data_IF_557003560231
#
_entry.id   IF_557003560231
#
_cell.length_a   1.000
_cell.length_b   1.000
_cell.length_c   1.000
_cell.angle_alpha   90.00
_cell.angle_beta   90.00
_cell.angle_gamma   90.00
#
_symmetry.space_group_name_H-M   'P 1'
#
loop_
_entity.id
_entity.type
_entity.pdbx_description
1 polymer ?
#
# COMPACT_ATOMS: atom_id res chain seq x y z
N UNK A 1 -20.89 -60.02 2.49
CA UNK A 1 -19.34 -60.93 1.89
C UNK A 1 -18.52 -60.39 1.27
N UNK A 2 -17.55 -59.74 2.07
CA UNK A 2 -15.88 -60.23 2.48
C UNK A 2 -14.90 -60.19 1.30
N UNK A 3 -13.75 -59.52 1.55
CA UNK A 3 -13.09 -58.78 2.20
C UNK A 3 -11.79 -58.63 1.11
N UNK A 4 -11.52 -57.23 1.00
CA UNK A 4 -9.61 -57.51 1.10
C UNK A 4 -9.04 -56.69 1.94
N UNK A 5 -8.01 -58.01 2.21
CA UNK A 5 -7.11 -57.37 2.81
C UNK A 5 -5.82 -56.62 2.73
N UNK A 6 -5.11 -55.83 3.95
CA UNK A 6 -3.44 -55.62 4.15
C UNK A 6 -2.46 -55.89 2.80
N UNK A 7 -1.94 -54.65 3.22
CA UNK A 7 -0.40 -54.68 3.25
C UNK A 7 0.07 -53.10 3.67
N UNK A 8 0.69 -53.59 5.14
CA UNK A 8 1.71 -52.46 5.20
C UNK A 8 2.89 -52.98 5.34
N UNK A 9 3.58 -52.10 4.77
CA UNK A 9 5.12 -52.45 4.88
C UNK A 9 5.76 -51.49 5.76
N UNK A 10 6.55 -51.84 6.08
CA UNK A 10 7.58 -50.12 7.04
C UNK A 10 8.54 -49.91 6.39
N UNK A 11 9.15 -48.78 6.12
CA UNK A 11 10.06 -48.12 5.75
C UNK A 11 10.64 -47.18 6.77
N UNK A 12 11.73 -48.27 7.25
CA UNK A 12 13.04 -47.39 8.28
C UNK A 12 13.36 -46.18 8.31
N UNK A 13 13.99 -45.40 9.03
CA UNK A 13 14.61 -44.13 9.04
C UNK A 13 15.87 -44.32 8.27
N UNK A 14 15.97 -43.27 7.85
CA UNK A 14 17.39 -42.59 6.55
C UNK A 14 17.04 -41.03 6.58
N UNK A 15 17.23 -40.35 7.85
CA UNK A 15 17.80 -39.55 7.61
C UNK A 15 18.89 -38.65 7.07
N UNK A 16 18.98 -38.32 6.18
CA UNK A 16 20.39 -37.84 5.42
C UNK A 16 20.05 -36.37 4.85
N UNK A 17 20.74 -35.67 6.49
CA UNK A 17 20.53 -34.23 6.70
C UNK A 17 21.26 -33.71 5.43
N UNK A 18 20.81 -33.27 4.33
CA UNK A 18 21.28 -31.99 3.22
C UNK A 18 22.44 -31.29 3.95
N UNK A 19 23.26 -31.10 3.86
CA UNK A 19 24.05 -29.61 4.14
C UNK A 19 24.52 -29.48 2.81
N UNK A 20 24.14 -28.27 2.75
CA UNK A 20 24.53 -26.96 1.75
C UNK A 20 25.38 -25.96 2.32
N UNK A 21 26.35 -26.24 1.72
CA UNK A 21 27.74 -25.61 2.26
C UNK A 21 27.58 -24.20 1.15
N UNK A 22 27.57 -23.32 1.63
CA UNK A 22 27.51 -21.69 1.49
C UNK A 22 29.55 -21.53 1.84
N UNK A 23 29.31 -21.32 0.24
CA UNK A 23 31.15 -20.72 0.46
C UNK A 23 31.52 -19.26 0.97
N UNK A 24 32.19 -19.32 2.05
CA UNK A 24 32.58 -17.94 3.23
C UNK A 24 33.67 -16.93 2.25
N UNK A 25 33.59 -16.08 2.09
CA UNK A 25 33.44 -14.62 1.14
C UNK A 25 35.09 -14.71 2.01
N UNK A 26 35.66 -14.94 2.13
CA UNK A 26 36.86 -13.68 2.79
C UNK A 26 37.15 -12.41 2.04
N UNK A 27 37.65 -11.60 2.97
CA UNK A 27 38.20 -10.53 2.39
C UNK A 27 40.02 -10.37 2.75
N UNK A 28 40.77 -10.73 1.83
CA UNK A 28 41.73 -10.00 2.27
C UNK A 28 42.39 -9.20 2.06
N UNK A 29 42.63 -7.85 2.92
CA UNK A 29 42.61 -6.96 2.66
C UNK A 29 44.97 -6.80 2.80
N UNK A 30 45.16 -6.27 1.45
CA UNK A 30 46.72 -6.03 1.39
C UNK A 30 47.06 -4.55 0.85
N UNK A 31 47.75 -4.02 1.46
CA UNK A 31 48.29 -2.46 1.01
C UNK A 31 49.34 -3.00 0.42
N UNK A 32 49.78 -2.08 -0.58
CA UNK A 32 51.16 -1.78 -1.03
C UNK A 32 50.64 -0.33 -1.34
N UNK A 33 51.71 0.29 -1.29
CA UNK A 33 52.06 2.06 -1.70
C UNK A 33 52.97 2.06 -2.79
N UNK A 34 52.87 3.02 -3.10
CA UNK A 34 53.75 4.36 -4.13
C UNK A 34 53.04 5.05 -5.23
N UNK A 35 53.30 6.24 -5.35
CA UNK A 35 53.95 6.90 -5.52
C UNK A 35 53.51 8.14 -6.46
N UNK A 36 53.29 9.16 -6.45
CA UNK A 36 53.61 10.60 -7.37
C UNK A 36 52.81 11.26 -8.37
N UNK A 37 52.71 12.45 -7.76
CA UNK A 37 52.50 13.43 -8.72
C UNK A 37 51.32 13.84 -9.77
N UNK A 38 50.51 14.69 -9.73
CA UNK A 38 50.31 16.20 -9.87
C UNK A 38 49.42 16.37 -11.01
N UNK A 39 48.71 16.95 -11.18
CA UNK A 39 47.83 18.00 -11.71
C UNK A 39 46.77 18.60 -11.74
N UNK A 40 46.16 19.95 -11.62
CA UNK A 40 45.09 20.79 -10.71
C UNK A 40 43.86 21.03 -11.21
N UNK A 41 43.07 21.36 -10.69
CA UNK A 41 41.52 21.51 -10.27
C UNK A 41 41.18 22.47 -11.22
N UNK A 42 39.62 22.64 -10.93
CA UNK A 42 38.97 22.94 -10.46
C UNK A 42 37.77 23.10 -9.23
N UNK A 43 37.90 23.16 -8.00
CA UNK A 43 36.55 23.57 -7.18
C UNK A 43 35.23 23.30 -7.58
N UNK A 44 34.33 22.22 -7.42
CA UNK A 44 32.87 22.11 -6.89
C UNK A 44 32.98 22.15 -5.26
N UNK A 45 33.34 23.17 -4.51
CA UNK A 45 32.77 22.83 -3.23
C UNK A 45 32.41 24.25 -2.74
N UNK A 46 30.78 23.76 -3.19
CA UNK A 46 30.13 24.95 -2.54
C UNK A 46 28.59 24.24 -2.37
N UNK A 47 28.10 22.84 -2.77
CA UNK A 47 26.59 22.99 -2.80
C UNK A 47 26.26 21.67 -1.98
N UNK A 48 27.02 21.70 -1.09
CA UNK A 48 27.10 20.46 -0.17
C UNK A 48 27.13 21.28 1.61
N UNK A 49 27.02 22.12 1.52
CA UNK A 49 26.85 22.72 2.96
C UNK A 49 25.36 23.83 3.42
N UNK A 50 24.45 23.81 2.16
CA UNK A 50 23.68 23.95 2.51
C UNK A 50 22.54 23.12 2.70
N UNK A 51 22.76 21.72 2.52
CA UNK A 51 21.78 20.45 3.16
C UNK A 51 21.95 20.06 4.10
N UNK A 52 22.76 21.17 5.06
CA UNK A 52 22.91 20.31 6.55
C UNK A 52 22.50 21.09 7.50
N UNK A 53 22.30 22.19 7.31
CA UNK A 53 21.18 22.82 8.53
C UNK A 53 19.95 23.30 8.47
N UNK A 54 19.37 22.19 7.81
CA UNK A 54 17.89 21.87 7.95
C UNK A 54 17.18 20.97 8.55
N UNK A 55 18.28 20.10 9.61
CA UNK A 55 17.90 19.06 10.01
C UNK A 55 18.14 19.53 11.97
N UNK A 56 16.86 20.74 11.68
CA UNK A 56 16.51 21.16 13.22
C UNK A 56 15.49 21.18 13.33
N UNK A 57 14.60 19.73 14.24
CA UNK A 57 13.75 19.16 15.05
C UNK A 57 12.08 20.05 14.74
N UNK A 58 11.88 19.03 13.55
CA UNK A 58 9.82 19.09 14.07
C UNK A 58 9.92 17.87 14.31
N UNK A 59 9.62 18.21 15.79
CA UNK A 59 8.61 17.46 16.33
C UNK A 59 7.20 16.61 15.76
N UNK A 60 7.13 15.35 16.24
CA UNK A 60 5.82 14.89 15.63
C UNK A 60 4.52 15.34 16.36
N UNK A 61 3.72 16.21 15.41
CA UNK A 61 2.76 16.52 16.31
C UNK A 61 1.98 15.44 16.80
N UNK A 62 1.41 15.18 18.25
CA UNK A 62 1.39 14.16 18.89
C UNK A 62 2.44 13.71 19.79
N UNK A 63 3.40 14.09 20.07
CA UNK A 63 4.35 13.78 21.28
C UNK A 63 4.01 14.32 22.30
N UNK A 64 3.00 13.63 23.34
CA UNK A 64 3.08 13.52 24.98
C UNK A 64 4.85 13.43 24.97
N UNK A 65 4.81 14.21 25.92
CA UNK A 65 5.99 14.32 26.63
C UNK A 65 6.23 13.34 27.60
N UNK A 66 6.63 12.62 27.57
CA UNK A 66 6.90 11.36 28.70
C UNK A 66 8.83 11.54 29.19
N UNK A 67 8.90 12.69 30.00
CA UNK A 67 9.95 12.44 30.68
C UNK A 67 10.38 11.07 30.79
N UNK A 68 11.78 11.00 30.10
CA UNK A 68 12.38 9.79 29.94
C UNK A 68 12.27 8.96 28.96
N UNK A 69 11.20 8.28 28.56
CA UNK A 69 10.47 7.11 27.39
C UNK A 69 11.32 7.57 25.31
N UNK A 70 11.63 5.89 25.59
CA UNK A 70 12.03 6.27 23.98
C UNK A 70 10.52 5.83 23.39
N UNK A 71 10.38 6.61 22.06
CA UNK A 71 9.26 7.49 21.32
C UNK A 71 8.43 6.08 21.10
N UNK A 72 7.20 6.01 21.54
CA UNK A 72 6.25 5.28 21.32
C UNK A 72 5.98 4.45 19.63
N UNK A 73 6.44 2.83 19.99
CA UNK A 73 6.28 2.13 18.61
C UNK A 73 4.83 2.54 18.38
N UNK A 74 4.58 2.85 17.29
CA UNK A 74 3.19 2.89 16.63
C UNK A 74 2.93 1.53 15.95
N UNK A 75 1.29 1.20 15.54
CA UNK A 75 1.19 0.13 14.74
C UNK A 75 0.48 0.87 13.42
N UNK A 76 1.16 0.41 12.30
CA UNK A 76 0.95 1.48 10.93
C UNK A 76 0.72 0.01 10.00
N UNK A 77 -0.81 1.03 9.09
CA UNK A 77 -1.27 -0.27 8.11
C UNK A 77 -0.69 0.67 7.15
N UNK A 78 0.08 0.38 6.07
CA UNK A 78 0.21 1.40 4.92
C UNK A 78 0.15 0.72 3.55
N UNK A 79 -0.92 1.15 3.05
CA UNK A 79 -1.57 0.97 1.61
C UNK A 79 -1.10 1.62 0.58
N UNK A 80 0.07 1.03 -0.68
CA UNK A 80 0.69 1.19 -1.57
C UNK A 80 -0.26 1.40 -2.63
N UNK A 81 -0.41 2.39 -3.19
CA UNK A 81 -1.40 2.58 -4.85
C UNK A 81 -0.61 1.37 -6.04
N UNK A 82 -1.36 0.97 -6.93
CA UNK A 82 -1.12 0.25 -8.05
C UNK A 82 0.02 1.57 -8.71
N UNK A 83 -0.77 2.55 -8.74
CA UNK A 83 0.64 3.23 -9.78
C UNK A 83 1.54 3.67 -9.30
N UNK A 84 2.05 3.32 -7.64
CA UNK A 84 3.19 3.12 -7.01
C UNK A 84 4.04 1.83 -7.69
N UNK A 85 3.45 0.81 -8.12
CA UNK A 85 4.62 -0.35 -8.59
C UNK A 85 4.80 0.20 -10.27
N UNK A 86 3.46 0.51 -10.82
CA UNK A 86 3.50 0.93 -11.98
C UNK A 86 3.53 2.03 -12.62
N UNK A 87 3.89 2.95 -13.11
CA UNK A 87 4.09 4.25 -13.74
C UNK A 87 3.24 4.64 -14.80
N UNK A 88 2.48 5.44 -15.03
CA UNK A 88 0.90 5.62 -15.94
C UNK A 88 2.01 5.51 -17.38
N UNK A 89 1.80 4.87 -18.15
CA UNK A 89 2.32 4.51 -19.53
C UNK A 89 3.65 3.58 -19.53
N UNK A 90 4.15 3.29 -18.81
CA UNK A 90 5.34 2.40 -18.42
C UNK A 90 4.53 1.04 -18.54
N UNK A 91 5.30 0.04 -19.34
CA UNK A 91 5.06 -1.37 -19.56
C UNK A 91 5.31 -2.20 -17.95
N UNK A 92 3.97 -3.38 -18.09
CA UNK A 92 3.88 -3.75 -16.86
C UNK A 92 4.90 -5.47 -17.06
N UNK A 93 6.18 -4.86 -16.44
CA UNK A 93 7.36 -5.57 -16.49
C UNK A 93 7.74 -6.19 -15.06
N UNK A 94 8.20 -6.97 -14.98
CA UNK A 94 8.94 -7.31 -13.11
C UNK A 94 9.54 -6.63 -13.14
N UNK A 95 10.64 -6.02 -14.28
CA UNK A 95 11.83 -5.14 -14.08
C UNK A 95 11.36 -3.55 -13.23
N UNK A 96 10.47 -3.22 -13.98
CA UNK A 96 9.72 -1.85 -13.71
C UNK A 96 9.14 -1.39 -12.09
N UNK A 97 8.39 -2.94 -12.25
CA UNK A 97 7.78 -3.18 -10.51
C UNK A 97 8.67 -3.43 -9.61
N UNK A 98 9.67 -3.77 -9.84
CA UNK A 98 10.65 -3.83 -8.99
C UNK A 98 11.71 -2.69 -8.93
N UNK A 99 11.56 -2.01 -9.68
CA UNK A 99 12.14 -0.54 -9.41
C UNK A 99 11.71 0.45 -8.98
N UNK A 100 10.15 0.29 -9.22
CA UNK A 100 9.06 0.98 -8.11
C UNK A 100 9.16 0.42 -6.91
N UNK A 101 8.88 -0.96 -6.39
CA UNK A 101 9.13 -1.30 -5.10
C UNK A 101 10.47 -1.28 -4.43
N UNK A 102 11.94 -1.20 -5.24
CA UNK A 102 13.52 -0.33 -4.66
C UNK A 102 13.02 0.71 -4.77
N UNK A 103 12.36 1.73 -5.18
CA UNK A 103 12.80 3.30 -4.79
C UNK A 103 11.74 3.24 -3.44
N UNK A 104 10.28 2.42 -3.21
CA UNK A 104 9.92 2.36 -1.82
C UNK A 104 10.44 2.22 -0.54
N UNK A 105 11.35 1.24 -1.02
CA UNK A 105 11.74 -0.05 0.38
C UNK A 105 12.41 0.80 1.14
N UNK A 106 13.27 1.53 1.12
CA UNK A 106 14.08 2.51 2.23
C UNK A 106 13.16 3.43 2.76
N UNK A 107 11.91 3.99 2.22
CA UNK A 107 11.19 4.69 3.63
C UNK A 107 10.61 3.89 4.23
N UNK A 108 9.85 2.35 3.68
CA UNK A 108 9.14 1.78 4.31
C UNK A 108 10.27 0.64 5.42
N UNK A 109 11.21 0.40 4.82
CA UNK A 109 12.41 0.04 6.09
C UNK A 109 12.62 0.92 7.64
N UNK A 110 12.79 2.26 6.86
CA UNK A 110 12.44 3.56 7.92
C UNK A 110 11.37 3.67 8.73
N UNK A 111 10.42 3.42 8.38
CA UNK A 111 9.12 3.02 9.74
C UNK A 111 8.85 2.05 9.97
N UNK A 112 9.72 0.40 9.84
CA UNK A 112 9.58 -0.45 10.30
C UNK A 112 10.62 -0.46 11.42
N UNK A 113 12.02 0.12 10.81
CA UNK A 113 12.49 0.32 12.09
C UNK A 113 12.30 1.04 13.61
N UNK A 114 10.91 1.43 13.20
CA UNK A 114 10.29 2.60 14.23
C UNK A 114 9.26 2.19 15.28
N UNK A 115 8.54 1.32 14.06
CA UNK A 115 7.19 1.33 14.32
C UNK A 115 6.74 -0.50 14.13
N UNK A 116 5.47 -0.59 14.46
CA UNK A 116 4.97 -1.94 13.80
C UNK A 116 4.54 -2.34 11.94
N UNK A 117 4.71 -2.07 11.59
CA UNK A 117 4.25 -1.92 9.40
C UNK A 117 3.58 -3.36 9.10
N UNK A 118 2.65 -3.13 8.89
CA UNK A 118 1.62 -3.97 7.88
C UNK A 118 1.57 -3.41 6.68
N UNK A 119 2.24 -4.00 5.50
CA UNK A 119 2.22 -3.26 4.32
C UNK A 119 1.18 -3.78 3.31
N UNK A 120 -0.10 -2.87 2.84
CA UNK A 120 -1.23 -3.66 1.92
C UNK A 120 -0.76 -3.08 0.33
N UNK A 121 -1.15 -3.36 -0.81
CA UNK A 121 -1.15 -3.01 -2.05
C UNK A 121 -1.86 -2.62 -3.16
N UNK A 122 -1.99 -1.99 -3.99
CA UNK A 122 -3.02 -2.49 -5.36
C UNK A 122 -2.75 -3.36 -6.16
N UNK A 123 -3.50 -3.88 -7.09
CA UNK A 123 -3.11 -4.99 -8.00
C UNK A 123 -3.91 -4.97 -9.35
N UNK A 124 -3.94 -3.82 -8.94
CA UNK A 124 -5.22 -3.19 -10.59
C UNK A 124 -4.51 -3.68 -11.74
N UNK A 125 -3.16 -3.30 -12.13
CA UNK A 125 -3.06 -3.96 -13.48
C UNK A 125 -2.52 -5.32 -13.71
N UNK A 126 -2.02 -5.88 -12.73
CA UNK A 126 -1.42 -7.20 -12.35
C UNK A 126 -2.83 -8.28 -12.71
N UNK A 127 -3.88 -7.93 -11.42
CA UNK A 127 -4.88 -8.63 -12.31
C UNK A 127 -6.02 -8.70 -13.19
N UNK A 128 -5.89 -7.43 -13.58
CA UNK A 128 -6.06 -7.37 -15.07
C UNK A 128 -5.28 -8.10 -16.20
N UNK A 129 -4.25 -8.00 -16.57
CA UNK A 129 -3.37 -8.78 -17.15
C UNK A 129 -3.56 -10.56 -16.99
N UNK A 130 -3.43 -10.66 -15.75
CA UNK A 130 -3.31 -11.85 -15.27
C UNK A 130 -5.17 -12.21 -15.98
N UNK A 131 -6.37 -11.24 -15.30
CA UNK A 131 -7.50 -12.09 -16.25
C UNK A 131 -7.68 -12.34 -17.97
N UNK A 132 -6.72 -11.45 -18.67
CA UNK A 132 -6.31 -11.56 -20.08
C UNK A 132 -5.66 -12.75 -20.08
N UNK A 133 -4.88 -13.56 -19.92
CA UNK A 133 -4.51 -14.40 -19.77
C UNK A 133 -4.60 -15.67 -19.40
N UNK A 134 -5.11 -15.25 -17.99
CA UNK A 134 -5.79 -16.91 -17.67
C UNK A 134 -8.08 -17.21 -17.59
N UNK A 135 -8.33 -17.26 -19.04
CA UNK A 135 -9.41 -16.76 -18.76
C UNK A 135 -10.25 -17.89 -18.72
N UNK A 136 -9.77 -18.85 -17.62
CA UNK A 136 -10.84 -19.89 -16.77
C UNK A 136 -10.75 -19.71 -15.52
N UNK A 137 -10.05 -19.08 -15.15
CA UNK A 137 -9.73 -18.32 -13.65
C UNK A 137 -10.42 -17.39 -13.21
N UNK A 138 -11.14 -17.55 -11.52
CA UNK A 138 -12.17 -17.15 -11.13
C UNK A 138 -10.72 -15.16 -10.45
N UNK A 139 -11.91 -14.53 -10.14
CA UNK A 139 -11.23 -13.52 -9.86
C UNK A 139 -10.69 -13.67 -8.20
N UNK A 140 -10.83 -14.32 -7.48
CA UNK A 140 -10.40 -14.76 -5.73
C UNK A 140 -9.14 -16.02 -6.26
N UNK A 141 -8.84 -16.49 -7.39
CA UNK A 141 -7.58 -16.94 -7.55
C UNK A 141 -6.73 -16.04 -8.22
N UNK A 142 -7.06 -15.42 -9.35
CA UNK A 142 -5.99 -14.19 -9.90
C UNK A 142 -5.76 -13.02 -8.99
N UNK A 143 -6.52 -13.17 -8.19
CA UNK A 143 -6.49 -11.73 -6.48
C UNK A 143 -5.39 -12.66 -6.22
N UNK A 144 -5.14 -14.10 -5.38
CA UNK A 144 -4.70 -14.93 -4.97
C UNK A 144 -3.02 -14.81 -5.89
N UNK A 145 -3.15 -14.95 -7.34
CA UNK A 145 -2.09 -14.69 -7.82
C UNK A 145 -1.25 -13.72 -7.52
N UNK A 146 -1.63 -12.64 -7.88
CA UNK A 146 -1.80 -11.43 -7.88
C UNK A 146 -1.07 -10.83 -6.16
N UNK A 147 -1.32 -11.22 -5.58
CA UNK A 147 -1.07 -10.99 -3.97
C UNK A 147 0.74 -11.46 -3.98
N UNK A 148 0.88 -13.00 -4.30
CA UNK A 148 1.85 -13.35 -4.51
C UNK A 148 3.03 -13.09 -5.27
N UNK A 149 2.64 -12.73 -6.25
CA UNK A 149 3.70 -11.49 -7.31
C UNK A 149 4.16 -10.39 -6.71
N UNK A 150 3.21 -9.83 -6.52
CA UNK A 150 3.45 -8.14 -5.67
C UNK A 150 4.35 -8.34 -4.91
N UNK A 151 3.91 -9.33 -3.96
CA UNK A 151 4.76 -9.53 -2.10
C UNK A 151 5.79 -10.00 -2.59
N UNK A 152 6.02 -10.54 -3.47
CA UNK A 152 7.53 -11.22 -4.09
C UNK A 152 8.11 -9.90 -4.51
N UNK A 153 7.96 -9.01 -4.72
CA UNK A 153 8.47 -8.61 -5.62
C UNK A 153 8.78 -6.82 -4.29
N UNK A 154 8.14 -6.93 -3.67
CA UNK A 154 8.16 -6.19 -2.51
C UNK A 154 9.04 -6.94 -1.35
N UNK A 155 9.32 -7.83 -1.20
CA UNK A 155 10.03 -8.87 -0.25
C UNK A 155 11.16 -9.19 -0.87
N UNK A 156 11.55 -8.93 -2.63
CA UNK A 156 13.11 -8.76 -2.36
C UNK A 156 13.70 -7.39 -2.26
N UNK A 157 12.69 -6.64 -2.69
CA UNK A 157 13.07 -4.96 -2.43
C UNK A 157 13.56 -4.84 -0.97
N UNK A 158 13.12 -5.09 -0.14
CA UNK A 158 12.97 -5.27 1.20
C UNK A 158 14.27 -6.18 2.06
N UNK A 159 14.58 -7.30 1.52
CA UNK A 159 15.60 -7.92 1.30
C UNK A 159 17.27 -7.56 0.82
N UNK A 160 16.51 -6.79 0.33
CA UNK A 160 18.17 -6.13 -0.58
C UNK A 160 18.39 -5.20 0.54
N UNK A 161 17.82 -4.66 1.00
CA UNK A 161 18.24 -3.48 2.58
C UNK A 161 18.03 -4.46 3.77
N UNK A 162 18.31 -5.39 4.17
CA UNK A 162 18.56 -6.51 5.44
C UNK A 162 17.32 -6.27 5.69
N UNK A 163 15.59 -5.89 5.31
CA UNK A 163 14.81 -5.67 6.16
C UNK A 163 13.58 -7.07 5.74
N UNK A 164 13.38 -7.82 7.06
CA UNK A 164 12.84 -8.88 6.49
C UNK A 164 10.95 -8.75 6.72
N UNK A 165 10.41 -9.19 5.30
CA UNK A 165 9.26 -9.25 4.96
C UNK A 165 8.60 -10.76 4.54
N UNK A 166 7.28 -10.74 4.95
CA UNK A 166 6.33 -12.01 4.65
C UNK A 166 5.40 -11.48 3.87
N UNK A 167 5.11 -12.05 2.51
CA UNK A 167 3.87 -11.71 1.93
C UNK A 167 2.80 -13.27 2.39
N UNK A 168 1.48 -12.75 2.75
CA UNK A 168 0.33 -13.49 2.94
C UNK A 168 -0.75 -13.75 1.69
N UNK A 169 -1.12 -14.76 1.52
CA UNK A 169 -2.20 -14.77 0.52
C UNK A 169 -3.25 -14.84 1.34
N UNK A 170 -4.51 -13.62 1.81
CA UNK A 170 -5.00 -13.23 2.18
C UNK A 170 -6.57 -13.12 1.25
N UNK A 171 -7.42 -13.91 2.45
CA UNK A 171 -8.72 -14.64 1.87
C UNK A 171 -9.73 -13.34 2.98
N UNK A 172 -10.71 -12.27 2.08
CA UNK A 172 -11.50 -11.05 2.18
C UNK A 172 -13.12 -11.97 2.43
N UNK A 173 -13.88 -12.42 3.61
CA UNK A 173 -15.06 -12.58 3.20
C UNK A 173 -15.66 -11.14 3.05
N UNK A 174 -16.74 -11.56 2.04
CA UNK A 174 -18.04 -10.43 1.69
C UNK A 174 -19.52 -11.22 1.73
N UNK A 175 -20.13 -10.32 1.91
CA UNK A 175 -21.73 -10.27 1.67
C UNK A 175 -22.19 -10.95 0.10
N UNK A 176 -22.20 -12.03 -0.34
CA UNK A 176 -23.22 -12.66 -1.34
C UNK A 176 -24.43 -12.13 -2.01
N UNK A 177 -24.80 -11.43 -0.77
CA UNK A 177 -26.30 -10.96 -1.38
C UNK A 177 -25.93 -9.39 -1.48
N UNK A 178 -24.84 -8.91 -1.47
CA UNK A 178 -24.28 -7.20 -1.52
C UNK A 178 -24.86 -6.68 -2.97
N UNK A 179 -25.58 -5.67 -3.35
CA UNK A 179 -25.82 -4.96 -4.36
C UNK A 179 -24.93 -4.77 -5.73
N UNK A 180 -23.51 -4.78 -5.10
CA UNK A 180 -21.96 -4.46 -6.05
C UNK A 180 -22.03 -5.76 -7.03
N UNK A 181 -22.83 -7.25 -6.63
CA UNK A 181 -22.57 -7.92 -7.17
C UNK A 181 -23.74 -8.03 -8.67
N UNK A 182 -25.16 -7.07 -8.45
CA UNK A 182 -25.80 -6.35 -9.63
C UNK A 182 -25.49 -5.04 -10.24
N UNK A 183 -24.97 -4.53 -9.42
CA UNK A 183 -24.01 -3.61 -10.21
C UNK A 183 -22.61 -3.31 -10.09
N UNK A 184 -22.12 -4.02 -10.86
CA UNK A 184 -20.55 -4.17 -11.34
C UNK A 184 -19.45 -2.47 -11.33
N UNK A 185 -18.95 -2.52 -10.95
CA UNK A 185 -18.19 -0.58 -10.90
C UNK A 185 -17.06 -0.80 -11.03
N UNK A 186 -16.08 -1.87 -10.21
CA UNK A 186 -14.68 -1.65 -10.21
C UNK A 186 -14.37 -2.20 -11.65
N UNK A 187 -13.78 -0.91 -11.96
CA UNK A 187 -12.58 -0.98 -13.35
C UNK A 187 -11.36 -1.65 -12.96
N UNK A 188 -11.18 -3.14 -14.40
CA UNK A 188 -10.32 -3.85 -14.23
C UNK A 188 -9.59 -3.78 -15.67
N UNK A 189 -8.25 -4.55 -15.38
CA UNK A 189 -7.67 -4.66 -16.84
C UNK A 189 -7.33 -3.49 -17.41
N UNK A 190 -7.12 -3.32 -19.05
CA UNK A 190 -6.34 -2.21 -19.80
C UNK A 190 -7.98 -1.43 -20.44
N UNK A 191 -7.96 -0.52 -21.08
CA UNK A 191 -8.95 0.51 -21.79
C UNK A 191 -8.71 -0.09 -23.12
N UNK A 192 -10.01 0.06 -23.25
CA UNK A 192 -10.47 -0.32 -24.94
C UNK A 192 -11.59 1.03 -25.29
N UNK A 193 -11.20 0.50 -26.98
CA UNK A 193 -11.91 1.62 -28.12
C UNK A 193 -13.74 1.25 -27.31
N UNK A 194 -14.54 1.79 -27.78
CA UNK A 194 -16.27 1.54 -28.09
C UNK A 194 -16.37 -0.09 -28.39
N UNK A 195 -15.49 -0.19 -29.34
CA UNK A 195 -15.75 -1.31 -31.09
C UNK A 195 -15.33 -2.74 -30.29
N UNK A 196 -14.01 -2.58 -29.98
CA UNK A 196 -13.20 -3.60 -28.97
C UNK A 196 -14.69 -3.99 -27.87
N UNK A 197 -14.63 -3.22 -26.67
CA UNK A 197 -15.36 -3.12 -25.86
C UNK A 197 -17.01 -3.95 -26.01
N UNK A 198 -16.96 -3.60 -26.82
CA UNK A 198 -18.63 -3.95 -27.19
C UNK A 198 -18.71 -5.73 -27.61
N UNK A 199 -17.46 -5.96 -28.36
CA UNK A 199 -16.90 -7.16 -29.05
C UNK A 199 -16.60 -8.44 -27.95
N UNK A 200 -15.94 -7.85 -27.34
CA UNK A 200 -15.47 -8.36 -25.80
C UNK A 200 -16.39 -8.81 -24.71
N UNK A 201 -17.48 -7.61 -24.77
CA UNK A 201 -18.39 -7.79 -24.12
C UNK A 201 -19.57 -8.95 -24.39
N UNK A 202 -19.26 -8.85 -26.06
CA UNK A 202 -20.28 -10.12 -26.25
C UNK A 202 -19.86 -11.74 -26.22
N UNK A 203 -18.29 -11.47 -26.67
CA UNK A 203 -17.79 -12.81 -26.62
C UNK A 203 -17.68 -13.37 -25.12
N UNK A 204 -17.61 -12.30 -24.13
CA UNK A 204 -17.20 -13.22 -22.92
C UNK A 204 -18.06 -12.74 -21.96
N UNK A 205 -19.44 -12.14 -22.05
CA UNK A 205 -20.07 -11.79 -21.34
C UNK A 205 -19.78 -10.35 -19.90
N UNK A 206 -18.84 -9.99 -20.71
CA UNK A 206 -18.04 -9.26 -19.31
C UNK A 206 -19.21 -7.50 -19.32
N UNK A 207 -19.79 -6.78 -18.12
CA UNK A 207 -19.62 -5.99 -18.13
C UNK A 207 -19.03 -4.70 -18.63
N UNK A 208 -19.18 -4.09 -19.42
CA UNK A 208 -18.34 -3.06 -19.71
C UNK A 208 -18.17 -1.33 -19.47
N UNK A 209 -17.32 -0.65 -19.15
CA UNK A 209 -18.18 0.77 -18.27
C UNK A 209 -17.22 1.68 -19.27
N UNK A 210 -17.54 3.53 -19.59
CA UNK A 210 -16.76 4.10 -20.13
C UNK A 210 -16.04 4.52 -18.67
N UNK A 211 -14.81 5.16 -19.33
CA UNK A 211 -13.71 4.66 -18.71
C UNK A 211 -13.14 6.85 -19.09
N UNK A 212 -13.64 8.13 -19.05
CA UNK A 212 -13.25 9.10 -19.54
C UNK A 212 -13.41 9.17 -21.46
N UNK A 213 -12.79 9.04 -22.22
CA UNK A 213 -12.86 8.80 -23.34
C UNK A 213 -12.77 7.00 -24.23
N UNK A 214 -12.71 6.24 -23.03
CA UNK A 214 -12.34 4.94 -23.65
C UNK A 214 -13.38 4.12 -22.58
N UNK A 215 -13.46 3.06 -22.42
CA UNK A 215 -14.29 1.94 -22.06
C UNK A 215 -13.29 0.78 -21.16
N UNK A 216 -14.05 0.12 -20.25
CA UNK A 216 -12.82 -1.01 -19.28
C UNK A 216 -14.07 -2.08 -18.74
N UNK A 217 -13.48 -2.94 -19.06
CA UNK A 217 -14.20 -4.33 -17.99
C UNK A 217 -14.66 -3.64 -16.62
N UNK A 218 -15.91 -3.70 -15.90
CA UNK A 218 -16.21 -3.94 -14.70
C UNK A 218 -16.72 -4.82 -14.08
N UNK A 219 -16.02 -5.24 -12.77
CA UNK A 219 -16.51 -6.48 -11.92
C UNK A 219 -17.41 -5.80 -10.87
N UNK A 220 -17.45 -6.73 -9.55
CA UNK A 220 -18.53 -6.47 -8.50
C UNK A 220 -17.67 -6.37 -7.79
N UNK A 221 -17.60 -5.47 -6.47
CA UNK A 221 -16.69 -4.65 -5.83
C UNK A 221 -17.46 -4.58 -4.52
N UNK A 222 -17.80 -5.71 -4.12
CA UNK A 222 -18.51 -5.65 -2.68
C UNK A 222 -17.87 -5.10 -1.45
N UNK A 223 -18.35 -4.58 -0.32
CA UNK A 223 -17.41 -3.70 0.55
C UNK A 223 -16.80 -5.02 1.23
N UNK A 224 -15.59 -5.42 2.06
CA UNK A 224 -14.54 -6.44 3.26
C UNK A 224 -15.35 -6.50 4.41
N UNK A 225 -15.89 -8.01 4.77
CA UNK A 225 -16.66 -7.54 6.15
C UNK A 225 -15.35 -8.01 7.34
N UNK A 226 -14.95 -9.51 7.16
CA UNK A 226 -14.16 -9.63 7.71
C UNK A 226 -12.29 -10.80 7.38
N UNK A 227 -11.44 -10.74 7.15
CA UNK A 227 -10.02 -10.89 6.83
C UNK A 227 -9.53 -12.52 7.84
N UNK A 228 -9.64 -13.41 7.06
CA UNK A 228 -9.65 -14.48 7.26
C UNK A 228 -8.72 -15.27 8.09
N UNK A 229 -7.25 -14.74 7.30
CA UNK A 229 -5.77 -15.41 7.70
C UNK A 229 -5.45 -13.78 8.99
N UNK A 230 -6.49 -13.10 9.71
CA UNK A 230 -6.11 -12.06 10.75
C UNK A 230 -5.04 -11.99 11.86
N UNK A 231 -5.25 -13.48 12.43
CA UNK A 231 -4.89 -13.81 13.37
C UNK A 231 -3.06 -14.10 12.77
N UNK A 232 -3.02 -14.71 12.16
CA UNK A 232 -1.55 -15.00 10.81
C UNK A 232 -0.91 -13.85 10.67
N UNK A 233 -1.44 -12.51 10.56
CA UNK A 233 -0.92 -11.58 9.78
C UNK A 233 -0.35 -10.66 11.45
N UNK A 234 -1.12 -10.63 12.55
CA UNK A 234 -1.06 -10.23 13.61
C UNK A 234 0.48 -11.19 14.34
N UNK A 235 0.67 -12.48 14.46
CA UNK A 235 1.71 -13.30 15.10
C UNK A 235 2.36 -12.77 14.26
N UNK A 236 2.72 -12.33 13.14
CA UNK A 236 3.74 -12.34 12.35
C UNK A 236 4.33 -10.68 12.64
N UNK A 237 3.55 -9.93 12.54
CA UNK A 237 3.88 -8.18 13.09
C UNK A 237 4.43 -8.28 14.63
N UNK A 238 3.60 -9.18 15.38
CA UNK A 238 4.55 -9.21 16.73
C UNK A 238 6.06 -10.16 16.40
N UNK A 239 6.05 -10.95 15.69
CA UNK A 239 7.25 -11.52 15.81
C UNK A 239 8.63 -10.98 15.74
N UNK A 240 9.51 -11.12 16.39
CA UNK A 240 10.75 -10.96 16.68
C UNK A 240 11.74 -11.86 15.72
N UNK A 241 12.64 -11.66 14.76
CA UNK A 241 13.15 -12.82 14.13
C UNK A 241 14.37 -12.00 14.05
N UNK A 242 15.08 -13.20 13.58
CA UNK A 242 17.03 -12.96 13.58
C UNK A 242 17.62 -12.60 14.46
N UNK A 243 19.15 -12.60 14.85
CA UNK A 243 19.78 -12.14 15.28
C UNK A 243 20.79 -10.94 14.75
N UNK A 244 20.74 -9.76 15.87
CA UNK A 244 19.86 -9.18 16.23
C UNK A 244 18.22 -9.29 16.06
N UNK A 245 17.35 -8.80 17.14
CA UNK A 245 16.17 -9.40 16.84
C UNK A 245 15.34 -8.41 16.04
N UNK A 246 14.23 -8.20 14.44
CA UNK A 246 13.86 -7.45 13.90
C UNK A 246 12.62 -7.83 14.16
N UNK A 247 11.49 -6.58 13.52
CA UNK A 247 10.19 -6.50 13.24
C UNK A 247 10.31 -7.40 11.76
N UNK A 248 9.06 -8.12 11.97
CA UNK A 248 8.76 -8.45 10.51
C UNK A 248 7.79 -7.92 9.72
N UNK A 249 7.88 -7.62 8.45
CA UNK A 249 6.85 -6.82 7.85
C UNK A 249 5.80 -7.07 7.15
N UNK A 250 4.84 -7.88 7.39
CA UNK A 250 3.54 -8.86 6.81
C UNK A 250 3.33 -7.99 5.31
N UNK A 251 2.88 -8.51 4.75
CA UNK A 251 2.18 -7.87 3.42
C UNK A 251 1.33 -8.91 3.48
N UNK A 252 -0.11 -7.71 3.78
CA UNK A 252 -1.41 -9.18 3.61
C UNK A 252 -2.09 -8.38 2.88
N UNK A 253 -3.42 -8.72 2.51
CA UNK A 253 -4.81 -8.26 2.05
C UNK A 253 -4.29 -7.05 0.19
N UNK A 254 -3.01 -7.62 0.01
CA UNK A 254 -2.91 -7.23 -1.28
C UNK A 254 -3.96 -7.29 -2.30
N UNK A 255 -4.32 -5.86 -3.33
CA UNK A 255 -5.27 -6.13 -3.86
C UNK A 255 -6.56 -6.02 -3.70
N UNK A 256 -6.69 -5.86 -2.38
CA UNK A 256 -8.48 -5.96 -0.95
C UNK A 256 -8.22 -7.20 -0.67
N UNK A 257 -7.52 -8.00 -1.06
CA UNK A 257 -8.04 -9.81 -1.09
C UNK A 257 -7.82 -10.41 -1.85
N UNK A 258 -8.36 -11.91 -1.76
CA UNK A 258 -9.27 -12.99 -2.88
C UNK A 258 -10.31 -13.03 -2.18
N UNK A 259 -11.80 -12.47 -2.74
CA UNK A 259 -12.65 -12.44 -2.11
C UNK A 259 -13.52 -13.52 -2.40
N UNK A 260 -14.30 -14.11 -0.52
CA UNK A 260 -14.67 -15.30 -0.56
C UNK A 260 -15.78 -15.14 0.07
N UNK A 261 -17.28 -15.77 -0.34
CA UNK A 261 -18.05 -16.05 1.16
C UNK A 261 -18.08 -16.95 2.25
N UNK A 262 -18.33 -16.81 3.41
CA UNK A 262 -18.78 -17.75 4.12
C UNK A 262 -19.45 -18.43 4.47
N UNK A 263 -20.31 -19.31 4.24
CA UNK A 263 -21.70 -20.09 4.58
C UNK A 263 -21.52 -20.08 6.19
N UNK A 264 -23.11 -20.42 6.68
CA UNK A 264 -23.44 -20.48 7.81
C UNK A 264 -22.85 -22.37 8.64
N UNK A 265 -22.21 -22.61 7.83
CA UNK A 265 -22.05 -24.22 7.97
C UNK A 265 -20.17 -23.73 7.97
N UNK A 266 -20.06 -22.51 7.66
CA UNK A 266 -18.37 -22.30 8.27
C UNK A 266 -17.75 -22.92 6.76
N UNK A 267 -18.26 -23.39 5.93
CA UNK A 267 -17.70 -23.36 4.06
C UNK A 267 -17.21 -21.84 3.42
N UNK A 268 -15.82 -22.05 3.19
CA UNK A 268 -15.46 -20.64 2.58
C UNK A 268 -15.30 -21.11 0.62
N UNK A 269 -15.47 -20.61 -0.02
CA UNK A 269 -16.08 -20.62 -1.42
C UNK A 269 -15.52 -19.51 -2.23
N UNK A 270 -14.55 -18.76 -2.52
CA UNK A 270 -14.15 -17.75 -3.74
C UNK A 270 -15.78 -17.41 -4.41
N UNK A 271 -15.34 -15.59 -4.64
CA UNK A 271 -16.83 -14.83 -5.44
C UNK A 271 -15.99 -14.44 -6.40
N UNK A 272 -16.91 -14.30 -7.61
CA UNK A 272 -15.91 -13.34 -8.73
C UNK A 272 -15.99 -12.13 -8.30
N UNK A 273 -15.57 -11.55 -7.72
CA UNK A 273 -15.51 -10.07 -7.35
C UNK A 273 -13.77 -9.43 -7.38
N UNK A 274 -13.84 -8.11 -7.12
CA UNK A 274 -12.87 -7.48 -7.16
C UNK A 274 -12.78 -6.32 -5.67
N UNK A 275 -12.36 -6.48 -4.66
CA UNK A 275 -12.41 -5.87 -3.32
C UNK A 275 -11.56 -4.32 -3.25
N UNK A 276 -11.83 -3.69 -2.84
CA UNK A 276 -11.16 -2.14 -3.09
C UNK A 276 -10.32 -2.16 -2.06
N UNK A 277 -9.13 -2.02 -2.55
CA UNK A 277 -7.61 -1.95 -1.80
C UNK A 277 -7.91 -0.90 -0.31
N UNK A 278 -8.43 -0.18 -0.83
CA UNK A 278 -8.39 0.98 0.32
C UNK A 278 -9.39 0.86 1.87
N UNK A 279 -10.60 0.54 1.16
CA UNK A 279 -11.55 -0.07 2.28
C UNK A 279 -10.92 -1.77 3.05
N UNK A 280 -10.36 -2.56 2.00
CA UNK A 280 -9.58 -3.67 2.87
C UNK A 280 -8.46 -2.81 3.70
N UNK A 281 -7.76 -2.18 3.46
CA UNK A 281 -7.15 -1.87 4.25
C UNK A 281 -7.22 -1.24 5.27
N UNK A 282 -8.46 -0.30 4.99
CA UNK A 282 -9.14 0.28 6.65
C UNK A 282 -9.77 -0.65 7.39
N UNK A 283 -10.19 -1.90 7.04
CA UNK A 283 -10.55 -2.84 8.09
C UNK A 283 -9.62 -3.53 8.41
N UNK A 284 -8.58 -3.74 7.25
CA UNK A 284 -7.45 -4.55 8.03
C UNK A 284 -6.79 -3.80 9.74
N UNK A 285 -6.33 -1.76 8.94
CA UNK A 285 -6.05 -1.00 9.79
C UNK A 285 -6.83 -1.30 11.73
N UNK A 286 -8.38 -1.43 11.43
CA UNK A 286 -9.18 -1.58 12.49
C UNK A 286 -9.14 -2.74 12.89
N UNK A 287 -9.27 -3.51 12.32
CA UNK A 287 -8.99 -5.19 13.16
C UNK A 287 -7.71 -5.85 13.82
N UNK A 288 -6.43 -4.33 13.27
CA UNK A 288 -5.32 -4.75 14.17
C UNK A 288 -5.18 -3.87 15.18
N UNK A 289 -6.05 -3.14 15.40
CA UNK A 289 -6.49 -1.88 15.71
C UNK A 289 -4.91 -0.82 15.92
N UNK A 290 -4.87 -0.31 15.29
CA UNK A 290 -3.50 0.50 14.54
C UNK A 290 -3.90 1.79 14.90
N UNK A 291 -2.71 2.00 15.40
CA UNK A 291 -2.42 3.85 15.71
C UNK A 291 -2.63 4.67 13.98
N UNK A 292 -2.48 4.30 12.70
CA UNK A 292 -2.24 5.03 11.78
C UNK A 292 -2.15 4.57 10.60
N UNK A 293 -3.28 4.51 10.01
CA UNK A 293 -3.96 4.52 8.27
C UNK A 293 -3.38 4.88 7.21
N UNK A 294 -1.64 4.78 6.95
CA UNK A 294 -1.50 5.70 6.19
C UNK A 294 -1.64 5.37 4.05
N UNK A 295 -2.13 6.39 3.21
CA UNK A 295 -2.78 5.87 2.19
C UNK A 295 -1.65 6.20 1.20
N UNK A 296 -0.26 5.99 0.57
CA UNK A 296 0.47 6.34 -0.17
C UNK A 296 -0.18 6.51 -1.80
N UNK A 297 -0.06 7.28 -2.77
CA UNK A 297 -0.78 7.89 -3.86
C UNK A 297 0.10 8.51 -4.30
N UNK A 298 -0.32 8.78 -5.75
CA UNK A 298 0.72 9.60 -6.71
C UNK A 298 0.32 10.84 -7.03
N UNK A 299 -1.44 11.28 -5.91
CA UNK A 299 -1.63 12.47 -6.19
C UNK A 299 -1.06 13.83 -5.34
N UNK A 300 -0.58 13.06 -3.85
CA UNK A 300 -0.71 13.78 -2.45
C UNK A 300 -1.33 13.87 -2.00
N UNK A 301 -1.82 15.28 -0.79
CA UNK A 301 -3.19 15.35 0.20
C UNK A 301 -4.00 15.08 -0.52
N UNK A 302 -4.88 15.57 -0.24
CA UNK A 302 -6.85 16.46 -0.01
C UNK A 302 -6.68 17.84 -0.82
N UNK A 303 -7.02 17.90 -1.57
CA UNK A 303 -7.21 19.69 -1.87
C UNK A 303 -9.13 20.29 -2.17
N UNK A 304 -9.15 21.07 -1.94
CA UNK A 304 -10.69 21.41 -2.35
C UNK A 304 -10.14 22.00 -3.37
N UNK A 305 -11.22 22.57 -4.29
CA UNK A 305 -10.98 23.14 -5.84
C UNK A 305 -9.87 22.59 -6.59
N UNK A 306 -8.89 21.25 -6.17
CA UNK A 306 -7.87 20.88 -7.33
C UNK A 306 -8.26 20.98 -8.31
N UNK A 307 -7.31 22.12 -9.24
CA UNK A 307 -7.15 22.12 -10.42
C UNK A 307 -7.42 23.57 -11.14
N UNK A 308 -8.31 24.28 -9.36
CA UNK A 308 -8.54 25.79 -9.98
C UNK A 308 -8.26 27.09 -9.10
N UNK A 309 -7.95 28.14 -9.49
CA UNK A 309 -6.67 28.67 -9.13
C UNK A 309 -7.16 29.29 -7.51
N UNK A 310 -8.21 29.05 -6.94
CA UNK A 310 -8.45 29.16 -5.58
C UNK A 310 -8.14 27.46 -4.94
N UNK A 311 -7.57 27.06 -5.33
CA UNK A 311 -6.84 25.34 -4.42
C UNK A 311 -6.44 25.64 -3.25
N UNK A 312 -6.94 25.00 -2.23
CA UNK A 312 -6.27 25.23 -1.17
C UNK A 312 -6.08 23.49 -0.75
N UNK A 313 -4.72 23.27 0.08
CA UNK A 313 -4.61 21.63 0.45
C UNK A 313 -5.38 21.64 2.52
N UNK A 314 -6.15 20.70 2.25
CA UNK A 314 -6.84 20.30 3.72
C UNK A 314 -5.04 19.16 4.37
N UNK A 315 -4.29 20.11 5.46
CA UNK A 315 -3.64 19.48 6.22
C UNK A 315 -4.15 19.08 7.19
N UNK A 316 -5.53 19.20 8.18
CA UNK A 316 -5.82 18.01 8.97
C UNK A 316 -7.58 18.63 9.33
N UNK A 317 -8.07 17.36 9.28
CA UNK A 317 -9.76 17.53 8.68
C UNK A 317 -10.46 16.49 9.66
N UNK A 318 -11.98 16.90 10.08
CA UNK A 318 -12.10 15.81 10.39
C UNK A 318 -13.65 15.07 9.63
N UNK A 319 -13.35 13.23 9.45
CA UNK A 319 -14.12 12.67 8.97
C UNK A 319 -15.97 13.54 8.93
N UNK A 320 -16.31 14.24 9.30
CA UNK A 320 -17.61 14.84 9.31
C UNK A 320 -18.00 16.57 8.58
N UNK A 321 -16.25 16.87 8.66
CA UNK A 321 -16.45 18.16 7.99
C UNK A 321 -16.41 17.49 6.06
N UNK A 322 -15.58 16.40 6.29
CA UNK A 322 -15.20 15.75 4.82
C UNK A 322 -16.76 15.10 4.07
N UNK A 323 -17.64 14.53 5.09
CA UNK A 323 -18.78 14.64 4.80
C UNK A 323 -20.01 15.50 4.44
N UNK A 324 -19.72 16.57 5.10
CA UNK A 324 -20.69 17.47 5.29
C UNK A 324 -20.21 18.63 3.84
N UNK A 325 -19.24 18.22 3.07
CA UNK A 325 -18.83 19.36 2.27
C UNK A 325 -19.18 18.63 0.66
N UNK A 326 -19.48 19.42 -0.05
CA UNK A 326 -19.01 19.07 -1.56
C UNK A 326 -17.92 17.88 -2.17
N UNK A 327 -16.60 18.73 -0.95
CA UNK A 327 -15.58 17.94 -1.71
C UNK A 327 -15.55 16.57 -0.91
N UNK A 328 -16.27 16.09 -0.02
CA UNK A 328 -16.44 14.38 0.55
C UNK A 328 -17.47 14.00 -0.78
N UNK A 329 -18.17 14.24 -1.45
CA UNK A 329 -19.42 13.63 -2.20
C UNK A 329 -18.96 13.99 -3.48
N UNK A 330 -17.69 14.83 -4.10
CA UNK A 330 -17.52 15.13 -5.90
C UNK A 330 -16.28 14.75 -5.97
N UNK A 331 -14.93 13.90 -4.90
CA UNK A 331 -13.60 13.70 -5.67
C UNK A 331 -13.70 12.80 -6.42
N UNK A 332 -13.25 13.40 -7.89
CA UNK A 332 -13.56 12.37 -9.09
C UNK A 332 -11.93 11.37 -9.15
N UNK A 333 -12.33 10.16 -10.01
CA UNK A 333 -11.46 9.22 -9.26
C UNK A 333 -11.60 8.42 -8.63
N UNK A 334 -9.80 8.05 -8.66
CA UNK A 334 -9.47 7.51 -7.21
C UNK A 334 -9.30 8.01 -5.95
N UNK A 335 -9.67 9.06 -6.09
CA UNK A 335 -9.21 9.77 -4.48
C UNK A 335 -10.21 9.72 -4.00
N UNK A 336 -12.09 9.41 -4.22
CA UNK A 336 -12.91 9.31 -3.55
C UNK A 336 -13.22 8.22 -2.37
N UNK A 337 -12.84 6.92 -3.08
CA UNK A 337 -12.47 5.47 -2.55
C UNK A 337 -11.52 5.76 -1.39
N UNK A 338 -10.59 6.32 -1.37
CA UNK A 338 -9.37 6.81 -0.44
C UNK A 338 -9.60 7.59 0.99
N UNK A 339 -10.48 8.72 0.57
CA UNK A 339 -10.91 9.62 1.40
C UNK A 339 -12.25 8.25 2.37
N UNK A 340 -13.10 7.72 1.80
CA UNK A 340 -13.75 7.03 2.21
C UNK A 340 -13.72 5.81 3.37
N UNK A 341 -12.35 5.19 2.73
CA UNK A 341 -11.67 4.47 3.37
C UNK A 341 -10.72 4.69 4.49
N UNK A 342 -10.34 6.45 5.04
CA UNK A 342 -9.58 6.96 5.65
C UNK A 342 -10.64 7.55 6.60
N UNK A 343 -11.76 7.81 6.24
CA UNK A 343 -12.66 7.89 7.07
C UNK A 343 -13.78 6.67 7.65
N UNK A 344 -13.90 5.77 7.03
CA UNK A 344 -14.13 4.70 7.97
C UNK A 344 -13.23 3.70 8.72
N UNK A 345 -12.23 4.45 8.67
CA UNK A 345 -10.93 3.72 9.98
C UNK A 345 -10.79 4.53 10.87
N UNK A 346 -11.00 5.89 10.72
CA UNK A 346 -11.04 6.93 11.79
C UNK A 346 -12.14 6.81 12.84
N UNK A 347 -13.68 6.46 12.19
CA UNK A 347 -14.64 6.61 12.72
C UNK A 347 -15.14 4.85 13.58
N UNK A 348 -14.36 4.37 12.83
CA UNK A 348 -14.54 2.87 13.33
C UNK A 348 -13.61 2.06 14.39
N UNK A 349 -12.31 2.99 14.39
CA UNK A 349 -11.09 2.63 15.12
C UNK A 349 -11.53 3.12 16.75
N UNK A 350 -11.33 1.90 17.76
CA UNK A 350 -11.35 2.05 19.55
C UNK A 350 -10.16 3.11 19.47
N UNK A 351 -9.75 3.54 18.86
CA UNK A 351 -8.34 4.50 19.29
C UNK A 351 -8.77 5.44 19.51
N UNK A 352 -8.55 6.35 20.35
CA UNK A 352 -9.03 7.69 20.58
C UNK A 352 -8.09 8.55 19.44
N UNK A 353 -7.06 8.20 19.74
CA UNK A 353 -5.81 9.37 19.31
C UNK A 353 -5.35 8.38 17.62
N UNK A 354 -6.06 7.76 17.31
CA UNK A 354 -5.80 7.18 15.57
C UNK A 354 -6.35 8.39 14.58
N UNK A 355 -5.27 8.20 13.49
CA UNK A 355 -5.70 9.28 12.15
C UNK A 355 -5.60 8.23 11.01
N UNK A 356 -6.10 8.81 9.94
CA UNK A 356 -5.49 8.55 8.98
C UNK A 356 -4.78 9.55 7.85
N UNK A 357 -3.46 9.14 7.35
CA UNK A 357 -2.86 9.97 6.59
C UNK A 357 -3.10 9.62 4.89
N UNK A 358 -3.20 10.44 4.00
CA UNK A 358 -3.32 10.07 2.45
C UNK A 358 -2.59 11.35 2.00
N UNK A 359 -1.44 10.99 1.21
CA UNK A 359 0.07 11.31 0.74
C UNK A 359 0.66 10.98 -0.03
N UNK A 360 1.58 11.64 -0.95
CA UNK A 360 2.21 11.37 -2.18
C UNK A 360 3.04 10.05 -1.39
N UNK A 361 3.26 8.88 -2.24
CA UNK A 361 4.65 8.25 -1.86
C UNK A 361 6.26 8.91 -1.65
N UNK A 362 6.24 9.53 -2.36
CA UNK A 362 8.03 10.21 -2.37
C UNK A 362 7.75 11.25 -1.10
N UNK A 363 6.65 11.75 -0.57
CA UNK A 363 6.61 12.66 0.62
C UNK A 363 6.67 11.79 2.01
N UNK A 364 6.90 10.00 1.81
CA UNK A 364 5.96 9.13 3.23
C UNK A 364 6.82 9.48 4.25
N UNK A 365 8.16 10.44 4.23
CA UNK A 365 9.16 10.49 5.71
C UNK A 365 8.23 11.79 6.44
N UNK A 366 7.97 12.46 5.00
CA UNK A 366 7.13 13.88 5.80
C UNK A 366 5.48 13.82 6.12
N UNK A 367 5.26 12.45 5.72
CA UNK A 367 3.57 12.60 6.17
C UNK A 367 3.51 11.74 7.68
N UNK A 368 4.99 11.19 8.21
CA UNK A 368 4.46 10.91 9.69
C UNK A 368 4.91 12.12 10.27
N UNK A 369 5.53 13.12 10.16
CA UNK A 369 5.84 14.05 10.54
C UNK A 369 4.73 15.57 10.96
N UNK A 370 3.58 15.13 9.95
CA UNK A 370 2.46 16.23 9.27
C UNK A 370 2.83 17.15 8.73
N UNK A 371 4.47 17.30 7.79
CA UNK A 371 4.62 17.75 7.04
C UNK A 371 4.26 18.32 5.62
N UNK A 372 4.02 16.56 5.59
CA UNK A 372 3.11 16.74 3.92
C UNK A 372 1.70 15.74 3.98
N UNK A 373 0.66 15.75 2.99
CA UNK A 373 -0.23 15.22 3.00
C UNK A 373 -1.44 15.91 3.42
N UNK A 374 -2.44 14.87 3.82
CA UNK A 374 -3.75 15.17 4.66
C UNK A 374 -4.11 14.18 5.65
N UNK A 375 -4.38 14.88 6.74
CA UNK A 375 -4.51 14.01 8.07
C UNK A 375 -6.08 13.70 8.13
N UNK A 376 -6.69 13.11 8.15
CA UNK A 376 -8.24 13.02 9.04
C UNK A 376 -7.82 12.19 10.25
N UNK A 377 -8.83 12.91 10.95
CA UNK A 377 -8.01 12.84 12.63
C UNK A 377 -9.77 13.03 13.21
N UNK A 378 -9.82 12.20 14.45
CA UNK A 378 -11.05 12.58 15.16
C UNK A 378 -11.67 13.91 15.68
N UNK A 379 -10.65 14.35 16.14
CA UNK A 379 -11.05 15.97 16.22
C UNK A 379 -9.71 17.01 15.72
N UNK A 380 -10.15 18.14 14.88
CA UNK A 380 -9.74 19.14 14.57
C UNK A 380 -10.47 20.87 14.66
N UNK A 381 -9.66 21.41 15.17
CA UNK A 381 -10.56 22.65 16.05
C UNK A 381 -11.39 23.23 14.50
N UNK A 382 -12.47 23.70 14.25
CA UNK A 382 -12.97 24.30 13.23
C UNK A 382 -13.55 23.20 12.24
N UNK A 383 -12.85 21.49 12.69
CA UNK A 383 -13.21 20.28 11.24
C UNK A 383 -12.54 20.44 10.33
N UNK A 384 -11.55 21.47 9.95
CA UNK A 384 -10.68 21.41 9.04
C UNK A 384 -9.52 22.65 9.07
N UNK A 385 -8.31 22.09 9.22
CA UNK A 385 -6.60 23.26 8.87
C UNK A 385 -6.59 22.98 7.59
N UNK A 386 -6.03 24.30 7.02
CA UNK A 386 -5.36 24.47 5.70
C UNK A 386 -3.85 24.33 5.85
N UNK A 387 -3.42 23.80 5.08
CA UNK A 387 -1.92 24.01 4.60
C UNK A 387 -1.71 25.85 4.34
N UNK A 388 -0.73 26.19 5.03
CA UNK A 388 -0.24 27.41 4.01
C UNK A 388 1.05 26.90 3.29
N UNK A 389 1.22 27.62 2.26
CA UNK A 389 2.48 27.88 1.41
C UNK A 389 3.60 27.38 2.10
N UNK A 390 3.63 28.41 2.86
CA UNK A 390 5.19 28.22 4.27
C UNK A 390 5.33 27.23 4.35
N UNK A 391 4.01 26.17 5.14
CA UNK A 391 4.15 25.21 5.42
C UNK A 391 4.14 23.75 4.84
N UNK A 392 4.45 23.99 3.36
CA UNK A 392 4.21 23.15 2.36
C UNK A 392 5.91 22.58 2.00
N UNK A 393 6.28 21.00 1.86
CA UNK A 393 7.32 20.49 1.30
C UNK A 393 7.03 19.80 0.34
N UNK A 394 7.99 19.03 -0.02
CA UNK A 394 7.72 17.91 -1.56
C UNK A 394 7.08 18.41 -2.22
N UNK A 395 5.83 17.44 -2.59
CA UNK A 395 5.08 17.37 -3.54
C UNK A 395 4.00 18.91 -3.60
N UNK A 396 3.17 18.39 -1.99
CA UNK A 396 2.25 19.77 -1.88
C UNK A 396 3.31 21.25 -2.03
N UNK A 397 4.49 21.46 -1.53
CA UNK A 397 4.96 22.91 -2.18
C UNK A 397 5.10 23.12 -3.82
N UNK A 398 5.33 22.12 -4.26
CA UNK A 398 5.39 22.01 -5.85
C UNK A 398 3.88 22.28 -6.72
N UNK A 399 2.89 21.66 -5.65
CA UNK A 399 1.50 21.81 -6.47
C UNK A 399 0.75 23.27 -6.11
N UNK A 400 1.90 23.50 -4.61
CA UNK A 400 1.26 25.09 -4.06
C UNK A 400 1.62 26.57 -5.21
N UNK A 401 3.40 25.89 -5.80
CA UNK A 401 3.97 26.78 -6.78
C UNK A 401 3.42 26.93 -7.97
N UNK A 402 2.34 26.10 -8.38
CA UNK A 402 1.74 26.05 -9.36
C UNK A 402 0.26 27.15 -9.72
N UNK A 403 -0.46 26.42 -8.31
CA UNK A 403 -1.40 27.65 -8.15
C UNK A 403 -1.28 28.94 -8.14
N UNK A 404 0.14 28.86 -7.42
CA UNK A 404 -0.07 30.65 -7.48
C UNK A 404 0.53 30.98 -7.99
N UNK A 405 1.31 30.24 -9.47
CA UNK A 405 1.74 30.65 -10.48
C UNK A 405 0.49 31.30 -11.41
N UNK A 406 -0.66 30.54 -11.30
CA UNK A 406 -1.77 30.51 -12.20
C UNK A 406 -2.40 31.79 -12.04
N UNK A 407 -2.16 32.50 -10.44
CA UNK A 407 -2.89 33.17 -10.16
C UNK A 407 -2.23 34.94 -9.99
N UNK A 408 -0.97 34.70 -10.55
CA UNK A 408 -0.11 35.72 -10.88
C UNK A 408 -0.35 36.15 -12.83
#
# INVERSE_FOLDING_TARGET
MSPVKRAAEAVGPDSKRLRVNMPVLHSDSEATSSGDEASATPKTADKKAALTKGAMGYEVAGRVKAQGDQPKSLRLVVAVGGNALQRRGEKLSFENQLAAANAAAPTLKMLAQQHQVVLTHGNGPQVGALALERKTATFDCLGAESQGQIGLIFSQALATLGMPAAPIVTQVAVDPADPAFQNPAKYVGPVYTQEEAETLSAKNGWVVKADGPHFRRVVPSPPPLKILQLDAVRALLEADIGTPPMKLMPIACGGGGAPVQVNQDGMVKGVEAVIDKDNCGALLANELDADVFVILTDGGGIWENFGKPNAREMCEVTPEYLLSTKAGKEFPGSMGPKIQAAINFVQRSVREECYAAIGDLRDTEYILSNAAGTFIKKHVEGGVRWRSVEESIGTSAATHAKYAAANA
#
